data_IF_928452913479
#
_entry.id   IF_928452913479
#
_cell.length_a   1.000
_cell.length_b   1.000
_cell.length_c   1.000
_cell.angle_alpha   90.00
_cell.angle_beta   90.00
_cell.angle_gamma   90.00
#
_symmetry.space_group_name_H-M   'P 1'
#
loop_
_entity.id
_entity.type
_entity.pdbx_description
1 polymer ?
#
# COMPACT_ATOMS: atom_id res chain seq x y z
N UNK A 1 11.12 8.41 -10.72
CA UNK A 1 11.15 8.43 -9.67
C UNK A 1 11.64 8.63 -8.51
N UNK A 2 10.98 9.32 -7.42
CA UNK A 2 12.03 9.97 -6.21
C UNK A 2 12.79 9.40 -5.35
N UNK A 3 14.01 9.42 -5.71
CA UNK A 3 14.76 8.18 -4.55
C UNK A 3 14.81 8.23 -3.62
N UNK A 4 13.41 8.61 -2.90
CA UNK A 4 12.59 8.26 -1.43
C UNK A 4 11.55 6.89 -1.44
N UNK A 5 11.03 6.99 -2.80
CA UNK A 5 9.68 6.37 -3.07
C UNK A 5 10.08 5.17 -2.13
N UNK A 6 11.26 4.17 -2.34
CA UNK A 6 10.84 3.01 -1.82
C UNK A 6 11.15 3.20 -0.54
N UNK A 7 11.38 3.74 0.35
CA UNK A 7 11.66 4.17 1.52
C UNK A 7 10.39 4.91 2.73
N UNK A 8 9.66 5.47 1.76
CA UNK A 8 8.46 6.48 1.82
C UNK A 8 7.22 5.63 1.76
N UNK A 9 6.78 5.22 0.89
CA UNK A 9 5.77 4.30 0.16
C UNK A 9 5.87 2.78 0.55
N UNK A 10 7.21 2.34 0.69
CA UNK A 10 7.23 1.14 1.22
C UNK A 10 7.30 0.65 2.57
N UNK A 11 8.20 1.71 3.53
CA UNK A 11 7.65 1.28 5.20
C UNK A 11 6.15 1.59 5.36
N UNK A 12 5.43 2.54 4.66
CA UNK A 12 4.27 2.60 4.90
C UNK A 12 2.89 1.68 4.47
N UNK A 13 3.97 1.03 3.45
CA UNK A 13 2.80 -0.17 3.14
C UNK A 13 3.15 -1.02 3.87
N UNK A 14 4.24 -1.49 4.25
CA UNK A 14 4.48 -2.49 5.47
C UNK A 14 4.76 -1.65 6.79
N UNK A 15 3.37 -1.08 7.11
CA UNK A 15 2.66 -0.74 8.16
C UNK A 15 4.14 0.05 9.50
N UNK A 16 5.07 0.05 8.54
CA UNK A 16 6.24 0.68 9.80
C UNK A 16 6.59 2.07 10.13
N UNK A 17 5.35 2.91 9.11
CA UNK A 17 5.55 4.01 9.35
C UNK A 17 3.85 5.08 10.32
N UNK A 18 4.26 6.02 10.45
CA UNK A 18 2.65 6.87 10.91
C UNK A 18 2.01 7.28 9.47
N UNK A 19 0.36 6.83 9.70
CA UNK A 19 0.05 6.65 7.94
C UNK A 19 -0.62 8.60 8.32
N UNK A 20 -0.55 9.16 7.63
CA UNK A 20 -1.00 10.63 7.55
C UNK A 20 -1.55 10.90 6.00
N UNK A 21 -2.96 11.12 5.73
CA UNK A 21 -4.00 11.17 4.17
C UNK A 21 -2.95 12.48 4.06
N UNK A 22 -2.35 13.76 4.20
CA UNK A 22 -2.15 14.75 3.45
C UNK A 22 -0.64 14.52 3.31
N UNK A 23 0.22 14.23 4.21
CA UNK A 23 1.45 13.50 3.74
C UNK A 23 1.53 12.83 2.68
N UNK A 24 1.35 11.98 2.49
CA UNK A 24 1.07 11.17 1.47
C UNK A 24 0.61 11.46 0.49
N UNK A 25 -0.62 12.27 0.40
CA UNK A 25 -0.94 12.73 -0.63
C UNK A 25 -0.43 13.70 -1.19
N UNK A 26 0.62 14.69 -0.84
CA UNK A 26 0.92 15.93 -0.71
C UNK A 26 2.73 15.19 -1.45
N UNK A 27 3.40 14.06 -0.93
CA UNK A 27 4.24 13.58 -1.43
C UNK A 27 3.89 12.89 -2.75
N UNK A 28 2.83 12.32 -3.11
CA UNK A 28 2.78 11.54 -4.35
C UNK A 28 2.17 12.58 -5.18
N UNK A 29 1.86 13.64 -4.99
CA UNK A 29 0.99 15.08 -5.99
C UNK A 29 2.72 15.27 -6.17
N UNK A 30 3.32 15.56 -5.68
CA UNK A 30 4.79 16.58 -5.78
C UNK A 30 5.69 15.35 -6.41
N UNK A 31 5.44 14.17 -6.72
CA UNK A 31 6.71 13.20 -7.01
C UNK A 31 5.98 12.56 -8.11
N UNK A 32 4.29 12.70 -8.66
CA UNK A 32 3.66 11.95 -9.40
C UNK A 32 3.36 13.33 -10.05
N UNK A 33 2.60 14.16 -9.78
CA UNK A 33 1.43 15.14 -10.32
C UNK A 33 0.22 14.75 -9.54
N UNK A 34 -0.74 15.13 -10.06
CA UNK A 34 -2.04 15.15 -9.37
C UNK A 34 -2.38 13.66 -9.65
N UNK A 35 -3.49 13.10 -8.61
CA UNK A 35 -4.05 11.69 -8.32
C UNK A 35 -4.98 11.94 -10.13
N UNK A 36 -5.00 11.13 -10.52
CA UNK A 36 -5.89 10.96 -12.11
C UNK A 36 -7.33 10.44 -11.55
N UNK A 37 -7.78 10.19 -10.31
CA UNK A 37 -8.98 10.06 -10.38
C UNK A 37 -9.72 9.82 -8.74
N UNK A 38 -10.58 10.04 -8.34
CA UNK A 38 -10.99 9.80 -6.52
C UNK A 38 -12.20 9.35 -6.36
N UNK A 39 -11.95 7.63 -5.98
CA UNK A 39 -12.78 6.83 -6.06
C UNK A 39 -13.16 5.95 -4.45
N UNK A 40 -13.57 5.23 -4.16
CA UNK A 40 -14.12 4.43 -3.12
C UNK A 40 -13.65 5.16 -1.78
N UNK A 41 -13.06 6.41 -1.33
CA UNK A 41 -12.59 7.06 -0.29
C UNK A 41 -11.05 7.26 -0.63
N UNK A 42 -10.71 7.23 -1.78
CA UNK A 42 -9.40 7.36 -2.17
C UNK A 42 -8.50 8.42 -3.33
N UNK A 43 -7.73 8.95 -3.31
CA UNK A 43 -7.20 9.37 -4.33
C UNK A 43 -6.08 8.30 -5.16
N UNK A 44 -5.96 8.35 -6.20
CA UNK A 44 -5.57 7.03 -6.93
C UNK A 44 -4.24 7.66 -7.73
N UNK A 45 -3.17 7.22 -7.36
CA UNK A 45 -1.94 7.87 -8.34
C UNK A 45 -1.43 6.89 -9.63
N UNK A 46 -1.25 7.56 -10.36
CA UNK A 46 -0.77 6.55 -11.53
C UNK A 46 0.85 6.25 -10.74
N UNK A 47 1.71 5.97 -10.55
CA UNK A 47 3.15 5.78 -10.43
C UNK A 47 3.75 4.46 -11.47
N UNK A 48 5.47 4.85 -12.41
CA UNK A 48 5.92 4.49 -12.59
C UNK A 48 7.25 4.33 -11.72
N UNK A 49 7.32 3.35 -11.08
CA UNK A 49 8.26 3.25 -9.37
C UNK A 49 8.06 1.62 -9.47
N UNK A 50 8.91 1.02 -8.53
CA UNK A 50 9.85 -0.26 -8.00
C UNK A 50 9.59 -0.67 -6.43
N UNK A 51 8.82 -1.61 -6.33
CA UNK A 51 9.09 -1.77 -4.87
C UNK A 51 9.41 -3.27 -4.72
N UNK A 52 10.56 -3.36 -3.61
CA UNK A 52 11.45 -4.86 -3.43
C UNK A 52 11.26 -5.64 -4.69
N UNK A 53 11.49 -4.65 -6.08
CA UNK A 53 11.72 -5.43 -7.31
C UNK A 53 10.22 -5.88 -8.19
N UNK A 54 9.41 -5.08 -7.70
CA UNK A 54 8.15 -5.57 -8.35
C UNK A 54 7.68 -4.29 -8.94
N UNK A 55 7.12 -3.69 -10.22
CA UNK A 55 6.53 -2.78 -10.71
C UNK A 55 5.25 -2.65 -9.81
N UNK A 56 5.43 -1.26 -9.67
CA UNK A 56 4.21 -0.76 -8.86
C UNK A 56 3.39 0.30 -10.26
N UNK A 57 2.09 -0.17 -10.07
CA UNK A 57 1.22 0.46 -11.16
C UNK A 57 0.61 2.11 -10.56
N UNK A 58 0.17 1.63 -9.43
CA UNK A 58 -0.85 2.75 -8.53
C UNK A 58 -0.41 2.83 -7.20
N UNK A 59 -0.50 4.22 -7.12
CA UNK A 59 -0.86 3.85 -5.33
C UNK A 59 -1.94 4.69 -5.02
N UNK A 60 -2.54 4.09 -3.86
CA UNK A 60 -3.85 4.65 -3.47
C UNK A 60 -3.63 4.90 -2.17
N UNK A 61 -4.26 6.22 -1.79
CA UNK A 61 -4.06 6.91 -0.38
C UNK A 61 -5.48 7.38 0.28
N UNK A 62 -6.05 7.27 1.31
CA UNK A 62 -7.74 7.41 1.74
C UNK A 62 -7.62 9.06 1.70
N UNK A 63 -9.06 9.14 1.04
CA UNK A 63 -9.27 10.40 1.29
C UNK A 63 -10.20 11.24 2.43
N UNK A 64 -10.35 12.41 2.87
CA UNK A 64 -11.52 12.81 3.61
C UNK A 64 -12.51 11.98 4.09
N UNK A 65 -13.06 11.24 3.36
CA UNK A 65 -14.53 10.76 3.14
C UNK A 65 -14.30 8.99 3.67
N UNK A 66 -12.92 8.21 3.80
CA UNK A 66 -12.62 7.40 4.15
C UNK A 66 -12.77 7.06 5.76
N UNK A 67 -13.72 6.44 6.07
CA UNK A 67 -13.43 6.23 7.77
C UNK A 67 -12.09 5.35 8.03
N UNK A 68 -11.02 5.41 7.27
CA UNK A 68 -9.74 4.89 7.67
C UNK A 68 -8.76 5.60 7.06
N UNK A 69 -7.57 5.46 7.49
CA UNK A 69 -6.36 5.83 7.01
C UNK A 69 -5.31 4.88 6.49
N UNK A 70 -4.90 4.79 5.22
CA UNK A 70 -4.50 3.60 4.73
C UNK A 70 -4.02 4.41 3.11
N UNK A 71 -3.00 3.18 3.37
CA UNK A 71 -2.13 3.21 2.35
C UNK A 71 -1.83 2.51 1.23
N UNK A 72 -2.31 1.92 -0.17
CA UNK A 72 -2.26 1.07 -1.03
C UNK A 72 -1.30 0.73 -2.23
N UNK A 73 -0.74 -0.03 -2.55
CA UNK A 73 -0.17 -0.03 -3.81
C UNK A 73 -0.59 -1.19 -4.79
N UNK A 74 -1.09 -1.19 -6.31
CA UNK A 74 -1.44 -2.35 -7.08
C UNK A 74 0.14 -2.73 -7.48
N UNK A 75 0.61 -3.70 -7.56
CA UNK A 75 1.56 -4.07 -8.06
C UNK A 75 1.80 -4.95 -9.08
N UNK A 76 2.65 -5.29 -10.36
CA UNK A 76 2.27 -5.95 -11.32
C UNK A 76 3.43 -7.73 -11.19
N UNK A 77 2.78 -8.09 -10.45
CA UNK A 77 3.33 -9.68 -9.45
C UNK A 77 1.82 -10.00 -8.49
N UNK A 78 2.19 -11.67 -8.98
CA UNK A 78 1.04 -12.34 -7.70
C UNK A 78 1.33 -12.06 -6.66
N UNK A 79 0.71 -12.55 -5.45
CA UNK A 79 0.60 -11.80 -4.26
C UNK A 79 1.89 -13.27 -3.71
N UNK A 80 1.96 -14.26 -4.10
CA UNK A 80 3.36 -15.22 -3.82
C UNK A 80 4.70 -14.34 -4.03
N UNK A 81 4.98 -13.71 -5.60
CA UNK A 81 5.57 -13.06 -5.58
C UNK A 81 5.93 -12.35 -5.02
N UNK A 82 5.15 -10.69 -4.61
CA UNK A 82 5.26 -10.02 -3.77
C UNK A 82 5.54 -10.03 -2.86
N UNK A 83 5.08 -11.02 -1.64
CA UNK A 83 5.19 -11.75 -0.44
C UNK A 83 7.07 -11.95 -0.31
N UNK A 84 7.31 -12.74 -1.49
CA UNK A 84 8.54 -13.37 -1.59
C UNK A 84 9.54 -12.12 -1.74
N UNK A 85 9.27 -11.26 -2.29
CA UNK A 85 10.26 -10.30 -2.97
C UNK A 85 10.15 -9.27 -1.22
N UNK A 86 9.90 -9.05 -0.54
CA UNK A 86 9.50 -8.44 0.70
C UNK A 86 10.15 -9.12 1.39
N UNK A 87 9.63 -10.80 1.63
CA UNK A 87 10.77 -11.53 2.54
C UNK A 87 12.30 -10.84 2.35
N UNK A 88 12.25 -11.16 1.06
CA UNK A 88 13.51 -10.94 0.98
C UNK A 88 14.35 -9.68 1.39
N UNK A 89 13.67 -8.65 1.06
CA UNK A 89 14.52 -6.90 0.94
C UNK A 89 14.19 -6.50 2.39
N UNK A 90 13.20 -6.87 2.87
CA UNK A 90 12.74 -6.51 4.54
C UNK A 90 12.86 -7.20 5.57
N UNK A 91 12.63 -8.71 5.25
CA UNK A 91 12.61 -9.62 6.14
C UNK A 91 11.02 -9.66 6.80
N UNK A 92 9.98 -8.95 5.81
CA UNK A 92 8.74 -8.85 6.54
C UNK A 92 7.98 -10.02 6.00
N UNK A 93 7.57 -11.04 7.32
CA UNK A 93 7.27 -12.34 6.60
C UNK A 93 5.25 -11.93 6.60
N UNK A 94 4.39 -12.51 5.54
CA UNK A 94 3.51 -12.77 5.50
C UNK A 94 2.45 -14.08 5.95
N UNK A 95 1.23 -14.39 6.16
CA UNK A 95 0.50 -15.33 6.73
C UNK A 95 -1.17 -15.15 6.01
N UNK A 96 -0.94 -16.41 5.01
CA UNK A 96 -2.83 -16.66 4.73
C UNK A 96 -3.53 -16.71 5.84
N UNK A 97 -4.70 -15.73 5.95
CA UNK A 97 -5.78 -15.80 6.86
C UNK A 97 -6.24 -17.29 6.70
N UNK A 98 -6.87 -17.36 6.00
CA UNK A 98 -7.67 -18.81 5.65
C UNK A 98 -6.90 -19.73 4.76
N UNK A 99 -7.55 -20.62 3.86
CA UNK A 99 -7.23 -21.82 2.95
C UNK A 99 -8.47 -21.31 1.86
N UNK A 100 -9.00 -20.22 1.23
CA UNK A 100 -9.54 -20.12 0.25
C UNK A 100 -8.80 -20.28 -0.73
N UNK A 101 -9.22 -19.79 -2.45
CA UNK A 101 -8.02 -19.84 -3.14
C UNK A 101 -7.20 -18.79 -3.10
N UNK A 102 -8.05 -17.27 -2.92
CA UNK A 102 -7.12 -15.98 -2.77
C UNK A 102 -6.83 -15.66 -1.40
N UNK A 103 -6.30 -16.27 -0.55
CA UNK A 103 -6.54 -15.77 0.71
C UNK A 103 -6.15 -14.46 0.70
N UNK A 104 -6.05 -13.24 1.77
CA UNK A 104 -5.71 -12.56 2.01
C UNK A 104 -4.07 -13.12 2.64
N UNK A 105 -3.39 -12.39 2.63
CA UNK A 105 -2.46 -12.32 3.23
C UNK A 105 -1.75 -11.19 4.51
N UNK A 106 -1.07 -11.95 5.87
CA UNK A 106 -1.14 -10.38 6.57
C UNK A 106 -0.11 -10.79 7.35
N UNK A 107 0.67 -9.52 7.29
CA UNK A 107 1.72 -9.82 8.18
C UNK A 107 1.90 -9.53 9.70
N UNK A 108 3.01 -9.17 10.74
CA UNK A 108 2.64 -9.39 11.74
C UNK A 108 2.47 -7.66 12.50
N UNK A 109 3.21 -7.11 11.48
CA UNK A 109 2.66 -5.06 11.89
C UNK A 109 1.79 -4.66 10.78
N UNK A 110 0.55 -5.75 10.62
CA UNK A 110 -0.82 -5.48 10.07
C UNK A 110 -0.97 -4.95 8.51
N UNK A 111 0.51 -5.07 7.94
CA UNK A 111 0.13 -4.89 6.60
C UNK A 111 -0.42 -6.30 5.77
N UNK A 112 -1.41 -5.88 5.04
CA UNK A 112 -2.28 -6.67 4.17
C UNK A 112 -1.73 -6.72 2.34
N UNK A 113 -1.19 -8.06 2.02
CA UNK A 113 -1.69 -8.45 0.42
C UNK A 113 -2.86 -8.95 0.45
N UNK A 114 -3.55 -8.34 -0.66
CA UNK A 114 -4.56 -9.41 -1.19
C UNK A 114 -4.45 -9.50 -2.85
N UNK A 115 -5.20 -10.61 -3.35
CA UNK A 115 -4.95 -10.82 -4.60
C UNK A 115 -6.41 -9.64 -5.70
N UNK A 116 -5.94 -9.21 -7.03
CA UNK A 116 -6.54 -8.46 -7.92
C UNK A 116 -6.53 -8.42 -9.05
N UNK A 117 -7.34 -9.95 -9.21
CA UNK A 117 -6.81 -10.51 -10.74
C UNK A 117 -5.35 -11.20 -10.64
N UNK A 118 -4.54 -11.61 -11.88
CA UNK A 118 -3.49 -11.37 -12.38
C UNK A 118 -2.39 -10.77 -11.00
N UNK A 119 -2.85 -9.61 -10.35
CA UNK A 119 -2.15 -8.93 -9.84
C UNK A 119 -1.78 -9.03 -8.29
N UNK A 120 -1.47 -8.41 -7.24
CA UNK A 120 -1.67 -8.20 -6.10
C UNK A 120 -1.37 -6.43 -5.65
N UNK A 121 -2.31 -6.38 -4.29
CA UNK A 121 -2.50 -5.02 -3.63
C UNK A 121 -2.29 -5.06 -2.43
N UNK A 122 -1.14 -4.77 -2.35
CA UNK A 122 -0.17 -4.62 -0.46
C UNK A 122 -1.19 -3.09 -0.34
N UNK A 123 -1.36 -3.06 0.99
CA UNK A 123 -1.74 -1.82 1.80
C UNK A 123 -1.43 -2.23 3.18
N UNK A 124 -1.34 -1.23 3.65
CA UNK A 124 -1.45 -1.03 5.70
C UNK A 124 -2.66 0.33 5.64
N UNK A 125 -3.55 0.14 6.56
CA UNK A 125 -4.52 0.57 6.95
C UNK A 125 -4.58 0.55 8.66
N UNK A 126 -5.22 1.68 9.16
CA UNK A 126 -5.36 2.20 10.86
C UNK A 126 -6.84 2.63 10.99
N UNK A 127 -7.38 2.81 11.41
CA UNK A 127 -8.95 3.46 11.75
C UNK A 127 -8.54 4.86 11.92
N UNK A 128 -9.39 5.85 11.53
CA UNK A 128 -9.16 7.22 11.86
C UNK A 128 -9.59 7.13 13.23
N UNK A 129 -8.72 7.95 14.43
CA UNK A 129 -8.41 8.07 15.96
C UNK A 129 -10.18 8.98 16.00
N UNK A 130 -11.06 8.00 16.25
CA UNK A 130 -12.00 8.69 17.15
C UNK A 130 -11.61 10.27 18.02
N UNK A 131 -11.97 11.09 17.60
CA UNK A 131 -11.83 12.22 18.65
C UNK A 131 -12.01 11.34 20.34
N UNK A 132 -11.48 11.60 21.25
CA UNK A 132 -11.29 11.42 22.94
C UNK A 132 -12.22 12.21 23.14
N UNK A 133 -13.60 12.08 23.70
CA UNK A 133 -14.79 12.56 23.72
C UNK A 133 -14.58 13.38 25.56
#
# INVERSE_FOLDING_TARGET
MPSTFSQVVGNALLCRSHLENRYFHDYLTSSFGPAYKREGGAYWFKVEATLWGAEVKEVMVSDDTSEMVFIAALTDSTPQELEGAIQAASGTAFRAVDASPFPLRVSSSGSTIAYKNDKSKIYCAKFKSLPVR
#
